data_IF_555963537613
#
_entry.id   IF_555963537613
#
_cell.length_a   1.000
_cell.length_b   1.000
_cell.length_c   1.000
_cell.angle_alpha   90.00
_cell.angle_beta   90.00
_cell.angle_gamma   90.00
#
_symmetry.space_group_name_H-M   'P 1'
#
loop_
_entity.id
_entity.type
_entity.pdbx_description
1 polymer ?
#
# COMPACT_ATOMS: atom_id res chain seq x y z
N UNK A 1 -23.92 -0.33 -6.75
CA UNK A 1 -22.74 -0.15 -5.23
C UNK A 1 -23.52 -0.90 -4.05
N UNK A 2 -22.91 -1.37 -3.49
CA UNK A 2 -23.07 -2.43 -2.48
C UNK A 2 -24.74 -2.53 -1.71
N UNK A 3 -25.08 -1.06 -1.49
CA UNK A 3 -26.92 -0.70 -1.17
C UNK A 3 -27.29 -1.93 -2.08
N UNK A 4 -27.43 -2.01 -3.19
CA UNK A 4 -28.37 -2.35 -4.03
C UNK A 4 -28.03 -3.83 -3.72
N UNK A 5 -27.31 -4.43 -3.42
CA UNK A 5 -26.76 -5.56 -3.67
C UNK A 5 -26.90 -6.35 -2.14
N UNK A 6 -26.83 -5.60 -0.98
CA UNK A 6 -27.04 -5.66 0.40
C UNK A 6 -27.41 -7.42 0.69
N UNK A 7 -28.89 -7.05 0.34
CA UNK A 7 -29.71 -8.32 0.53
C UNK A 7 -29.13 -9.51 -0.31
N UNK A 8 -28.92 -9.70 -1.52
CA UNK A 8 -28.22 -10.63 -2.18
C UNK A 8 -26.97 -11.21 -1.04
N UNK A 9 -25.93 -10.04 -1.27
CA UNK A 9 -24.82 -10.33 -0.24
C UNK A 9 -25.25 -11.02 1.19
N UNK A 10 -25.88 -10.61 1.78
CA UNK A 10 -26.41 -11.41 3.34
C UNK A 10 -27.26 -13.08 2.89
N UNK A 11 -27.71 -13.01 2.06
CA UNK A 11 -28.54 -13.89 1.62
C UNK A 11 -27.17 -15.42 1.04
N UNK A 12 -26.32 -14.76 0.40
CA UNK A 12 -25.09 -15.52 0.11
C UNK A 12 -24.51 -16.13 1.17
N UNK A 13 -23.63 -15.15 2.41
CA UNK A 13 -23.76 -15.80 3.64
C UNK A 13 -24.60 -16.34 4.35
N UNK A 14 -25.32 -16.23 4.59
CA UNK A 14 -26.69 -17.13 5.21
C UNK A 14 -26.63 -18.09 5.19
N UNK A 15 -26.93 -18.88 3.14
CA UNK A 15 -26.74 -19.83 3.10
C UNK A 15 -25.30 -20.46 2.69
N UNK A 16 -24.60 -19.66 3.07
CA UNK A 16 -23.24 -20.43 3.66
C UNK A 16 -23.15 -20.88 4.88
N UNK A 17 -24.26 -20.59 6.00
CA UNK A 17 -24.18 -21.21 7.45
C UNK A 17 -23.73 -19.87 7.95
N UNK A 18 -23.51 -18.71 7.91
CA UNK A 18 -22.90 -17.77 8.80
C UNK A 18 -24.07 -17.09 8.83
N UNK A 19 -24.20 -16.43 10.34
CA UNK A 19 -25.12 -15.10 10.97
C UNK A 19 -24.24 -13.99 10.41
N UNK A 20 -25.41 -13.11 10.23
CA UNK A 20 -24.61 -11.66 10.07
C UNK A 20 -25.08 -10.67 10.29
N UNK A 21 -24.18 -9.75 10.62
CA UNK A 21 -24.88 -8.30 11.42
C UNK A 21 -24.24 -7.17 10.66
N UNK A 22 -24.60 -6.58 9.68
CA UNK A 22 -24.73 -5.04 8.86
C UNK A 22 -24.45 -4.03 9.35
N UNK A 23 -23.48 -3.22 9.23
CA UNK A 23 -23.27 -2.14 10.06
C UNK A 23 -22.39 -1.22 9.06
N UNK A 24 -23.51 -0.15 8.14
CA UNK A 24 -23.02 0.97 7.47
C UNK A 24 -22.19 1.76 8.55
N UNK A 25 -21.44 2.43 7.65
CA UNK A 25 -20.41 3.16 8.19
C UNK A 25 -21.26 4.95 7.92
N UNK A 26 -20.93 6.01 8.73
CA UNK A 26 -22.17 7.36 9.20
C UNK A 26 -20.99 8.63 8.54
N UNK A 27 -19.27 8.20 9.22
CA UNK A 27 -18.02 8.60 8.93
C UNK A 27 -17.13 8.42 9.16
N UNK A 28 -15.76 9.09 9.15
CA UNK A 28 -14.62 8.63 8.91
C UNK A 28 -14.02 8.30 10.72
N UNK A 29 -13.39 7.03 9.98
CA UNK A 29 -13.13 5.83 11.33
C UNK A 29 -14.25 5.05 11.92
N UNK A 30 -15.40 5.37 11.44
CA UNK A 30 -16.49 4.45 11.70
C UNK A 30 -16.40 2.82 11.66
N UNK A 31 -15.25 2.60 9.86
CA UNK A 31 -15.12 0.90 10.04
C UNK A 31 -13.79 0.67 10.91
N UNK A 32 -12.90 1.38 11.29
CA UNK A 32 -12.33 1.14 12.15
C UNK A 32 -12.68 1.17 13.88
N UNK A 33 -13.59 1.73 14.00
CA UNK A 33 -14.27 1.35 15.38
C UNK A 33 -15.39 0.14 15.69
N UNK A 34 -16.18 -0.27 14.49
CA UNK A 34 -16.62 -1.51 14.13
C UNK A 34 -15.61 -2.68 13.93
N UNK A 35 -14.60 -2.48 13.51
CA UNK A 35 -14.17 -3.98 13.55
C UNK A 35 -13.37 -4.11 14.71
N UNK A 36 -12.47 -3.12 15.44
CA UNK A 36 -12.26 -3.20 16.80
C UNK A 36 -13.60 -3.50 17.94
N UNK A 37 -14.77 -3.12 17.39
CA UNK A 37 -15.85 -3.59 17.85
C UNK A 37 -16.05 -5.66 17.98
N UNK A 38 -16.08 -5.80 16.63
CA UNK A 38 -16.16 -7.16 16.17
C UNK A 38 -14.91 -8.27 16.64
N UNK A 39 -13.54 -7.69 17.09
CA UNK A 39 -12.83 -8.61 17.32
C UNK A 39 -12.90 -8.88 18.87
N UNK A 40 -13.70 -7.39 19.64
CA UNK A 40 -14.06 -7.75 21.42
C UNK A 40 -15.46 -9.05 21.06
N UNK A 41 -16.32 -9.14 20.22
CA UNK A 41 -17.77 -9.76 20.53
C UNK A 41 -18.07 -10.95 19.98
N UNK A 42 -16.83 -11.80 19.72
CA UNK A 42 -16.77 -13.16 19.26
C UNK A 42 -16.77 -13.39 17.68
N UNK A 43 -16.79 -12.38 17.27
CA UNK A 43 -17.16 -12.77 15.45
C UNK A 43 -15.92 -13.51 15.15
N UNK A 44 -16.37 -13.93 14.05
CA UNK A 44 -15.82 -15.53 13.41
C UNK A 44 -14.70 -14.44 12.24
N UNK A 45 -15.56 -13.80 11.88
CA UNK A 45 -14.95 -12.97 10.38
C UNK A 45 -15.28 -11.46 10.37
N UNK A 46 -14.34 -10.43 9.64
CA UNK A 46 -15.30 -8.86 9.10
C UNK A 46 -15.05 -9.26 8.05
N UNK A 47 -16.25 -8.58 6.87
CA UNK A 47 -16.59 -8.47 5.58
C UNK A 47 -16.17 -6.62 5.07
N UNK A 48 -15.42 -6.42 4.63
CA UNK A 48 -15.42 -5.09 4.66
C UNK A 48 -15.62 -5.01 3.25
N UNK A 49 -17.04 -3.80 2.83
CA UNK A 49 -17.48 -3.48 1.56
C UNK A 49 -17.06 -2.36 1.47
N UNK A 50 -16.26 -1.71 0.90
CA UNK A 50 -15.94 -0.24 0.38
C UNK A 50 -14.27 0.23 -0.19
N UNK A 51 -13.59 0.83 -0.83
CA UNK A 51 -12.36 1.11 -1.28
C UNK A 51 -11.55 0.88 -0.20
N UNK A 52 -10.17 1.49 -0.58
CA UNK A 52 -8.99 0.56 0.22
C UNK A 52 -8.72 1.52 1.27
N UNK A 53 -9.08 3.05 1.44
CA UNK A 53 -9.75 4.14 2.56
C UNK A 53 -10.33 2.84 3.71
N UNK A 54 -11.72 2.43 3.59
CA UNK A 54 -12.41 1.75 4.15
C UNK A 54 -11.53 0.83 4.30
N UNK A 55 -11.19 -0.35 4.28
CA UNK A 55 -10.35 -1.06 4.44
C UNK A 55 -8.93 -0.89 5.07
N UNK A 56 -8.39 -0.19 4.82
CA UNK A 56 -7.17 0.35 6.02
C UNK A 56 -7.88 0.72 7.40
N UNK A 57 -9.13 1.27 7.44
CA UNK A 57 -9.80 1.72 8.98
C UNK A 57 -10.06 0.22 8.91
N UNK A 58 -10.76 -0.74 8.66
CA UNK A 58 -10.76 -1.79 9.38
C UNK A 58 -9.58 -2.25 10.01
N UNK A 59 -8.85 -2.62 8.73
CA UNK A 59 -7.11 -3.18 8.98
C UNK A 59 -6.51 -2.06 10.58
N UNK A 60 -6.87 -0.99 10.67
CA UNK A 60 -6.35 0.27 12.18
C UNK A 60 -7.52 -0.83 13.10
N UNK A 61 -8.53 -0.96 13.25
CA UNK A 61 -9.35 -1.54 14.53
C UNK A 61 -8.72 -2.67 14.18
N UNK A 62 -8.87 -3.61 13.62
CA UNK A 62 -8.31 -5.49 13.54
C UNK A 62 -6.98 -5.11 14.55
N UNK A 63 -5.56 -4.71 13.82
CA UNK A 63 -3.87 -4.38 14.23
C UNK A 63 -4.02 -3.68 15.58
N UNK A 64 -5.07 -3.09 16.00
CA UNK A 64 -4.92 -2.43 17.41
C UNK A 64 -5.81 -2.87 18.25
N UNK A 65 -6.41 -4.35 17.65
CA UNK A 65 -7.40 -5.26 18.95
C UNK A 65 -6.27 -6.55 19.58
N UNK A 66 -6.58 -7.33 20.34
CA UNK A 66 -6.21 -8.41 20.94
C UNK A 66 -6.17 -9.78 19.99
N UNK A 67 -7.15 -9.91 20.12
CA UNK A 67 -7.98 -10.96 18.93
C UNK A 67 -7.99 -10.66 17.38
N UNK A 68 -7.14 -11.06 16.23
CA UNK A 68 -7.38 -10.23 15.18
C UNK A 68 -7.96 -11.20 14.36
N UNK A 69 -9.06 -10.72 13.99
CA UNK A 69 -10.47 -11.61 13.13
C UNK A 69 -9.31 -11.30 11.60
N UNK A 70 -9.98 -12.88 10.44
CA UNK A 70 -9.50 -12.59 8.75
C UNK A 70 -10.55 -11.17 8.32
N UNK A 71 -10.09 -10.68 7.34
CA UNK A 71 -10.89 -9.68 6.63
C UNK A 71 -11.21 -10.40 5.41
N UNK A 72 -12.52 -10.93 5.07
CA UNK A 72 -12.96 -10.48 3.56
C UNK A 72 -13.05 -9.34 3.02
N UNK A 73 -12.65 -8.90 1.68
CA UNK A 73 -12.73 -8.02 0.95
C UNK A 73 -13.97 -7.64 0.42
N UNK A 74 -14.83 -7.11 -0.32
CA UNK A 74 -15.71 -6.80 -1.42
C UNK A 74 -15.00 -5.35 -1.85
N UNK A 75 -14.17 -5.26 -3.00
CA UNK A 75 -14.09 -4.16 -3.87
C UNK A 75 -15.21 -2.85 -4.12
N UNK A 76 -15.51 -2.06 -3.54
CA UNK A 76 -16.87 -1.25 -3.99
C UNK A 76 -16.47 0.54 -3.79
N UNK A 77 -14.97 0.62 -3.79
CA UNK A 77 -14.34 2.04 -4.11
C UNK A 77 -14.17 2.22 -5.53
N UNK A 78 -13.55 3.18 -5.84
CA UNK A 78 -13.26 3.40 -7.26
C UNK A 78 -11.85 2.84 -8.16
N UNK A 79 -11.17 3.02 -7.31
CA UNK A 79 -9.50 2.68 -7.30
C UNK A 79 -9.36 1.01 -6.67
N UNK A 80 -9.26 0.71 -5.85
CA UNK A 80 -9.47 -0.73 -5.01
C UNK A 80 -8.20 -1.34 -5.54
N UNK A 81 -7.31 -0.90 -4.89
CA UNK A 81 -5.85 -1.37 -5.26
C UNK A 81 -5.32 -2.67 -4.96
N UNK A 82 -5.77 -2.48 -3.15
CA UNK A 82 -5.38 -3.89 -2.85
C UNK A 82 -6.21 -4.98 -3.38
N UNK A 83 -7.13 -4.78 -3.35
CA UNK A 83 -8.15 -6.05 -4.34
C UNK A 83 -7.69 -6.28 -5.65
N UNK A 84 -6.76 -5.16 -6.43
CA UNK A 84 -6.39 -5.87 -7.82
C UNK A 84 -5.15 -5.91 -7.83
N UNK A 85 -3.96 -5.63 -6.47
CA UNK A 85 -2.97 -6.31 -6.24
C UNK A 85 -2.74 -7.78 -5.71
N UNK A 86 -3.72 -8.10 -5.45
CA UNK A 86 -4.32 -9.77 -4.95
C UNK A 86 -5.21 -10.50 -5.74
N UNK A 87 -5.84 -9.73 -6.77
CA UNK A 87 -6.33 -10.19 -7.83
C UNK A 87 -7.60 -11.12 -7.34
N UNK A 88 -8.42 -10.08 -5.96
CA UNK A 88 -9.57 -10.47 -5.75
C UNK A 88 -10.81 -9.62 -6.86
N UNK A 89 -11.98 -10.39 -7.26
CA UNK A 89 -12.88 -10.13 -8.28
C UNK A 89 -13.36 -8.30 -8.00
N UNK A 90 -13.97 -7.96 -9.15
CA UNK A 90 -14.42 -6.76 -9.15
C UNK A 90 -16.12 -6.82 -8.88
N UNK A 91 -16.23 -7.96 -9.80
CA UNK A 91 -17.69 -8.13 -9.37
C UNK A 91 -18.12 -8.33 -7.78
N UNK A 92 -19.20 -7.92 -7.18
CA UNK A 92 -19.55 -7.77 -6.06
C UNK A 92 -20.29 -9.42 -5.70
N UNK A 93 -20.80 -9.36 -6.28
CA UNK A 93 -21.19 -11.18 -6.28
C UNK A 93 -19.68 -12.18 -6.17
N UNK A 94 -18.96 -12.23 -7.05
CA UNK A 94 -17.71 -13.48 -7.36
C UNK A 94 -17.00 -12.89 -6.00
N UNK A 95 -16.74 -11.80 -5.49
CA UNK A 95 -15.95 -11.09 -4.29
C UNK A 95 -16.98 -12.00 -3.05
N UNK A 96 -17.99 -12.21 -2.89
CA UNK A 96 -18.64 -12.84 -2.00
C UNK A 96 -18.22 -14.08 -2.03
N UNK A 97 -18.75 -14.70 -2.92
CA UNK A 97 -18.31 -15.98 -3.22
C UNK A 97 -17.25 -16.49 -3.22
N UNK A 98 -15.82 -15.57 -3.64
CA UNK A 98 -14.68 -15.80 -3.22
C UNK A 98 -14.18 -16.15 -1.86
N UNK A 99 -14.99 -15.01 -0.93
CA UNK A 99 -14.50 -15.18 0.65
C UNK A 99 -15.35 -16.18 1.42
N UNK A 100 -16.80 -16.38 0.81
CA UNK A 100 -17.20 -18.01 1.25
C UNK A 100 -16.38 -19.19 1.24
N UNK A 101 -15.76 -19.18 -0.15
CA UNK A 101 -14.86 -20.18 -1.02
C UNK A 101 -13.58 -20.24 -0.30
N UNK A 102 -12.84 -19.34 0.15
CA UNK A 102 -11.61 -18.90 0.11
C UNK A 102 -11.16 -19.72 1.20
N UNK A 103 -10.26 -19.86 1.11
CA UNK A 103 -8.43 -19.97 2.59
C UNK A 103 -8.73 -18.67 2.81
N UNK A 104 -7.86 -18.54 4.00
CA UNK A 104 -7.33 -17.61 4.68
C UNK A 104 -6.00 -17.06 4.21
N UNK A 105 -5.16 -15.97 3.70
CA UNK A 105 -4.49 -15.76 3.28
C UNK A 105 -3.63 -14.96 4.10
N UNK A 106 -2.65 -15.34 4.14
CA UNK A 106 -1.62 -14.19 5.17
C UNK A 106 -1.00 -13.13 4.27
N UNK A 107 -1.32 -12.39 4.77
CA UNK A 107 -0.92 -10.80 4.78
C UNK A 107 -0.01 -9.94 5.75
N UNK A 108 1.19 -9.57 5.38
CA UNK A 108 1.98 -8.66 6.32
C UNK A 108 1.05 -7.14 6.58
N UNK A 109 1.57 -6.44 7.40
CA UNK A 109 0.76 -5.47 7.77
C UNK A 109 1.86 -4.69 8.29
N UNK A 110 2.38 -3.39 7.73
CA UNK A 110 3.21 -2.72 7.83
C UNK A 110 3.00 -1.77 8.91
N UNK A 111 3.68 -1.83 10.09
CA UNK A 111 3.50 -0.36 11.39
C UNK A 111 4.45 0.77 10.90
N UNK A 112 3.88 1.83 10.91
CA UNK A 112 4.52 2.94 10.80
C UNK A 112 4.13 4.46 11.84
N UNK A 113 4.93 4.18 12.54
CA UNK A 113 4.77 4.91 14.39
C UNK A 113 3.57 4.56 14.63
N UNK A 114 2.47 5.40 14.91
CA UNK A 114 1.17 4.68 15.38
C UNK A 114 0.02 4.18 14.22
N UNK A 115 0.39 3.61 13.28
CA UNK A 115 -0.39 3.84 12.06
C UNK A 115 0.16 2.58 11.26
N UNK A 116 -0.82 1.98 10.86
CA UNK A 116 -0.78 0.41 10.10
C UNK A 116 -0.94 0.94 8.84
N UNK A 117 -0.63 0.29 7.70
CA UNK A 117 -0.75 0.33 6.46
C UNK A 117 -0.33 -1.28 5.44
N UNK A 118 -1.33 -1.45 4.32
CA UNK A 118 -1.28 -2.80 4.23
C UNK A 118 0.07 -2.95 2.72
N UNK A 119 0.00 -1.82 2.00
CA UNK A 119 0.24 -2.18 0.45
C UNK A 119 1.89 -1.13 0.36
N UNK A 120 1.15 0.20 0.79
CA UNK A 120 2.66 1.40 0.68
C UNK A 120 2.61 2.52 1.20
N UNK A 121 3.62 2.82 1.85
CA UNK A 121 3.88 4.15 2.35
C UNK A 121 5.15 5.07 1.48
N UNK A 122 4.68 6.33 1.48
CA UNK A 122 5.69 6.59 0.85
C UNK A 122 5.75 8.48 1.01
N UNK A 123 7.39 9.11 0.39
CA UNK A 123 7.17 10.16 1.04
C UNK A 123 7.90 11.03 -0.35
N UNK A 124 7.86 12.70 -0.39
CA UNK A 124 8.37 13.67 -1.49
C UNK A 124 7.79 14.16 -2.98
N UNK A 125 8.48 14.63 -3.41
CA UNK A 125 7.98 14.87 -4.74
C UNK A 125 6.82 13.82 -5.16
N UNK A 126 6.06 14.39 -5.23
CA UNK A 126 4.58 13.56 -6.11
C UNK A 126 3.12 12.92 -5.19
N UNK A 127 4.09 12.95 -3.65
CA UNK A 127 2.69 12.70 -3.00
C UNK A 127 1.23 13.06 -3.00
N UNK A 128 1.56 14.07 -3.61
CA UNK A 128 0.02 14.93 -3.58
C UNK A 128 -0.70 14.56 -4.77
N UNK A 129 -0.48 13.90 -5.38
CA UNK A 129 -0.81 13.71 -6.97
C UNK A 129 -1.16 12.21 -7.34
N UNK A 130 -0.96 11.22 -6.46
CA UNK A 130 -0.85 9.81 -6.95
C UNK A 130 -2.78 9.55 -6.43
N UNK A 131 -3.31 10.19 -5.76
CA UNK A 131 -4.63 9.37 -5.40
C UNK A 131 -6.08 8.86 -6.43
N UNK A 132 -5.15 9.64 -7.80
CA UNK A 132 -6.17 8.71 -8.80
C UNK A 132 -5.92 7.71 -9.93
N UNK A 133 -4.62 7.90 -10.01
CA UNK A 133 -3.95 6.39 -10.69
C UNK A 133 -3.35 5.58 -10.40
N UNK A 134 -3.94 4.13 -11.03
CA UNK A 134 -3.76 2.74 -10.73
C UNK A 134 -2.19 2.86 -10.36
N UNK A 135 -2.33 1.60 -9.30
CA UNK A 135 -1.11 1.46 -8.33
C UNK A 135 -0.45 -0.50 -8.57
N UNK A 136 0.28 -0.05 -9.78
CA UNK A 136 1.21 -1.28 -9.58
C UNK A 136 2.44 0.04 -9.40
N UNK A 137 3.24 -0.59 -8.81
CA UNK A 137 4.99 0.29 -8.13
C UNK A 137 5.52 0.70 -9.24
N UNK A 138 5.30 -0.27 -10.94
CA UNK A 138 5.41 -0.01 -11.91
C UNK A 138 5.04 2.01 -12.17
N UNK A 139 3.99 2.05 -12.26
CA UNK A 139 2.99 3.17 -12.54
C UNK A 139 3.50 4.83 -11.37
N UNK A 140 4.13 4.01 -10.23
CA UNK A 140 4.14 5.11 -9.11
C UNK A 140 5.37 5.41 -9.54
N UNK A 141 6.21 4.72 -9.79
CA UNK A 141 7.82 4.97 -10.27
C UNK A 141 7.61 5.79 -11.64
N UNK A 142 6.66 5.43 -12.69
CA UNK A 142 6.91 5.87 -13.88
C UNK A 142 5.68 6.94 -13.75
N UNK A 143 5.20 7.75 -12.89
CA UNK A 143 4.50 8.91 -12.62
C UNK A 143 5.75 9.59 -11.85
N UNK A 144 5.95 9.58 -10.80
CA UNK A 144 7.14 10.09 -10.64
C UNK A 144 8.33 10.50 -11.81
N UNK A 145 8.50 9.78 -12.99
CA UNK A 145 9.68 10.20 -13.87
C UNK A 145 8.64 11.06 -14.90
N UNK A 146 7.53 10.97 -14.82
CA UNK A 146 6.51 11.67 -15.96
C UNK A 146 6.60 13.51 -15.09
N UNK A 147 6.50 13.08 -13.70
CA UNK A 147 6.69 14.44 -13.12
C UNK A 147 8.36 14.96 -12.90
N UNK A 148 9.22 14.40 -12.73
CA UNK A 148 10.70 14.82 -12.70
C UNK A 148 10.71 15.32 -14.06
N UNK A 149 10.12 14.81 -15.86
CA UNK A 149 10.62 15.23 -16.76
C UNK A 149 9.29 16.59 -16.62
N UNK A 150 8.56 16.77 -16.25
CA UNK A 150 8.43 18.16 -16.66
C UNK A 150 8.85 19.17 -15.89
N UNK A 151 10.04 18.87 -14.99
CA UNK A 151 10.75 19.69 -13.70
C UNK A 151 11.96 20.85 -15.21
N UNK A 152 11.40 21.94 -15.01
CA UNK A 152 12.46 22.54 -16.21
C UNK A 152 13.57 23.05 -15.11
N UNK A 153 13.56 22.73 -13.90
CA UNK A 153 14.86 23.59 -12.68
C UNK A 153 14.95 22.61 -11.94
N UNK A 154 15.86 21.78 -11.66
CA UNK A 154 16.58 21.23 -10.21
C UNK A 154 16.50 21.94 -9.38
N UNK A 155 16.54 23.07 -8.89
CA UNK A 155 16.43 23.73 -7.82
C UNK A 155 14.48 24.00 -7.26
N UNK A 156 13.81 23.30 -7.98
CA UNK A 156 12.11 22.95 -7.35
C UNK A 156 11.96 21.42 -7.31
N UNK A 157 12.92 20.93 -7.37
CA UNK A 157 13.11 19.66 -6.57
C UNK A 157 13.21 19.95 -4.92
N UNK A 158 12.23 19.42 -4.34
CA UNK A 158 12.32 18.96 -3.34
C UNK A 158 13.07 18.26 -2.75
N UNK A 159 14.37 18.43 -1.86
CA UNK A 159 15.45 17.48 -1.39
C UNK A 159 15.10 17.29 0.19
N UNK A 160 15.49 15.94 0.77
CA UNK A 160 15.22 15.83 2.07
C UNK A 160 16.68 15.48 2.43
N UNK A 161 17.28 15.86 3.04
CA UNK A 161 18.55 15.35 3.71
C UNK A 161 18.24 14.48 4.80
N UNK A 162 18.29 12.75 4.58
CA UNK A 162 18.04 11.81 5.43
C UNK A 162 18.83 11.00 5.84
N UNK A 163 18.84 10.62 7.32
CA UNK A 163 19.54 9.22 8.08
C UNK A 163 18.23 8.01 7.88
N UNK A 164 18.64 7.15 7.39
CA UNK A 164 18.16 5.73 7.42
C UNK A 164 19.22 4.72 7.72
N UNK A 165 18.82 4.04 8.83
CA UNK A 165 18.61 2.88 9.23
C UNK A 165 18.11 1.65 8.82
N UNK A 166 18.39 0.62 8.68
CA UNK A 166 17.76 -0.51 8.17
C UNK A 166 18.84 -1.86 7.99
N UNK A 167 18.43 -2.74 8.82
CA UNK A 167 19.00 -3.82 9.41
C UNK A 167 20.56 -3.79 10.12
N UNK A 168 21.55 -3.76 9.82
CA UNK A 168 22.53 -3.37 10.54
C UNK A 168 23.41 -2.00 10.11
N UNK A 169 22.57 -1.85 8.89
CA UNK A 169 23.37 -0.57 7.82
C UNK A 169 22.53 0.89 8.20
N UNK A 170 23.60 1.75 7.82
CA UNK A 170 23.12 3.07 8.04
C UNK A 170 23.57 3.69 6.93
N UNK A 171 22.72 4.58 6.07
CA UNK A 171 22.92 5.10 4.68
C UNK A 171 22.10 7.16 5.04
N UNK A 172 23.20 7.81 5.28
CA UNK A 172 23.01 8.96 4.63
C UNK A 172 23.26 9.74 3.73
N UNK A 173 21.93 10.50 3.11
CA UNK A 173 22.43 11.01 1.97
C UNK A 173 20.83 11.89 1.55
N UNK A 174 20.79 12.94 0.14
CA UNK A 174 20.07 13.78 -0.01
C UNK A 174 18.91 12.61 -0.86
N UNK A 175 17.26 12.83 -0.63
CA UNK A 175 16.51 12.00 -1.15
C UNK A 175 15.95 13.10 -1.77
N UNK A 176 15.03 12.75 -3.21
CA UNK A 176 13.85 13.66 -3.33
C UNK A 176 12.21 12.83 -3.14
N UNK A 177 12.42 10.79 -3.18
CA UNK A 177 11.42 10.53 -3.06
C UNK A 177 11.91 8.93 -2.39
N UNK A 178 10.82 8.46 -1.86
CA UNK A 178 11.24 7.03 -1.31
C UNK A 178 9.73 6.54 -0.93
N UNK A 179 9.60 5.13 -0.69
CA UNK A 179 8.40 4.13 -0.49
C UNK A 179 8.89 3.18 -0.25
N UNK A 180 7.99 2.79 0.72
CA UNK A 180 8.40 0.99 1.47
C UNK A 180 7.19 0.65 0.63
N UNK A 181 6.91 -0.72 0.28
CA UNK A 181 5.61 -1.50 -0.29
C UNK A 181 6.12 -2.88 0.25
N UNK A 182 4.45 -3.76 0.43
CA UNK A 182 4.28 -4.92 0.55
C UNK A 182 3.68 -5.43 -0.90
N UNK A 183 4.71 -5.37 -1.85
CA UNK A 183 4.43 -5.72 -3.12
C UNK A 183 5.76 -6.65 -4.11
N UNK A 184 4.62 -7.83 -4.99
CA UNK A 184 5.77 -8.67 -6.00
C UNK A 184 6.87 -7.80 -6.73
N UNK A 185 6.76 -6.41 -7.06
CA UNK A 185 7.45 -5.68 -8.04
C UNK A 185 7.96 -4.43 -7.42
N UNK A 186 9.31 -4.64 -7.02
CA UNK A 186 9.89 -3.11 -7.26
C UNK A 186 11.22 -3.52 -7.92
N UNK A 187 10.90 -2.67 -9.15
CA UNK A 187 11.98 -2.13 -9.69
C UNK A 187 12.87 -3.06 -10.49
N UNK A 188 11.87 -4.21 -10.49
CA UNK A 188 12.64 -5.50 -11.78
C UNK A 188 14.20 -6.14 -11.12
N UNK A 189 14.77 -5.44 -10.18
CA UNK A 189 15.96 -6.36 -9.17
C UNK A 189 15.43 -7.63 -8.77
N UNK A 190 14.33 -8.12 -8.67
CA UNK A 190 13.70 -9.31 -7.65
C UNK A 190 12.86 -10.03 -8.76
N UNK A 191 13.13 -10.96 -8.94
CA UNK A 191 12.50 -12.52 -10.26
C UNK A 191 11.37 -12.26 -9.58
N UNK A 192 10.35 -12.26 -10.10
CA UNK A 192 8.72 -12.37 -9.69
C UNK A 192 7.99 -13.61 -9.71
N UNK A 193 9.64 -14.73 -9.30
CA UNK A 193 8.75 -16.27 -8.90
C UNK A 193 9.07 -16.41 -7.40
N UNK A 194 9.10 -15.56 -6.68
CA UNK A 194 9.19 -15.84 -4.70
C UNK A 194 8.88 -14.62 -4.14
N UNK A 195 7.55 -14.20 -4.65
CA UNK A 195 6.78 -13.02 -3.77
C UNK A 195 5.75 -14.04 -3.36
N UNK A 196 6.45 -13.55 -1.53
CA UNK A 196 5.10 -13.77 -0.58
C UNK A 196 4.85 -12.50 0.02
N UNK A 197 3.76 -12.17 0.34
CA UNK A 197 2.76 -11.36 1.13
C UNK A 197 2.83 -11.49 2.64
N UNK A 198 4.15 -12.34 2.90
CA UNK A 198 3.47 -12.79 4.43
C UNK A 198 5.08 -13.11 4.92
N UNK A 199 6.13 -12.88 3.99
CA UNK A 199 7.34 -12.92 4.17
C UNK A 199 8.27 -12.12 5.72
N UNK A 200 7.79 -11.00 5.69
CA UNK A 200 8.25 -10.46 7.13
C UNK A 200 9.00 -8.92 6.48
N UNK A 201 8.81 -8.85 5.37
CA UNK A 201 9.88 -8.51 4.73
C UNK A 201 9.10 -7.04 3.92
N UNK A 202 9.66 -6.04 3.57
CA UNK A 202 9.01 -4.63 2.65
C UNK A 202 9.91 -4.42 1.47
N UNK A 203 9.70 -4.23 0.28
CA UNK A 203 10.99 -3.57 -0.58
C UNK A 203 10.89 -1.79 0.12
N UNK A 204 12.06 -1.53 -0.31
CA UNK A 204 12.50 -0.14 -0.07
C UNK A 204 12.81 0.71 -1.76
N UNK A 205 12.26 1.57 -2.11
CA UNK A 205 13.17 1.98 -3.30
C UNK A 205 13.41 3.81 -2.66
N UNK A 206 14.50 4.10 -2.64
CA UNK A 206 15.16 5.66 -2.64
C UNK A 206 15.73 6.18 -3.79
N UNK A 207 15.28 7.13 -4.27
CA UNK A 207 15.79 7.83 -5.23
C UNK A 207 16.14 9.46 -4.61
N UNK A 208 17.73 9.37 -5.07
CA UNK A 208 18.65 10.34 -4.45
C UNK A 208 18.48 11.76 -5.06
N UNK A 209 18.38 12.76 -4.76
CA UNK A 209 19.13 14.32 -5.79
C UNK A 209 19.42 14.02 -6.20
N UNK A 210 19.41 14.81 -7.54
CA UNK A 210 20.19 14.53 -8.36
C UNK A 210 20.79 15.97 -8.84
N UNK A 211 22.29 15.78 -8.71
CA UNK A 211 23.34 16.57 -8.72
C UNK A 211 23.20 18.05 -10.04
N UNK A 212 23.01 17.22 -11.07
CA UNK A 212 23.11 17.90 -12.20
C UNK A 212 21.87 17.70 -13.25
N UNK A 213 21.72 17.98 -14.32
CA UNK A 213 20.45 17.89 -15.14
C UNK A 213 20.42 16.63 -15.91
N UNK A 214 22.31 16.32 -15.60
CA UNK A 214 22.29 14.85 -16.36
C UNK A 214 21.78 13.79 -15.52
N UNK A 215 21.91 13.45 -14.60
CA UNK A 215 21.54 12.80 -13.48
C UNK A 215 20.41 12.74 -13.48
N UNK A 216 19.50 13.69 -13.35
CA UNK A 216 17.75 14.01 -13.56
C UNK A 216 17.58 13.05 -14.81
N UNK A 217 17.73 13.13 -15.92
CA UNK A 217 18.03 12.39 -17.16
C UNK A 217 18.23 10.70 -17.06
N UNK A 218 19.26 10.65 -16.16
CA UNK A 218 19.55 8.98 -16.10
C UNK A 218 18.75 8.34 -15.10
N UNK A 219 18.01 9.55 -13.82
CA UNK A 219 17.04 8.88 -12.83
C UNK A 219 15.32 8.45 -13.46
N UNK A 220 15.39 9.59 -14.68
CA UNK A 220 14.61 9.05 -15.39
C UNK A 220 14.13 8.09 -16.33
N UNK A 221 15.46 7.88 -17.05
CA UNK A 221 15.88 6.60 -17.62
C UNK A 221 15.23 5.73 -16.81
N UNK A 222 15.90 5.43 -16.06
CA UNK A 222 16.05 4.41 -14.88
C UNK A 222 14.35 3.90 -14.54
N UNK A 223 14.42 5.14 -14.06
CA UNK A 223 12.48 4.84 -13.99
C UNK A 223 11.48 4.12 -14.45
N UNK A 224 11.73 4.95 -16.19
CA UNK A 224 10.81 4.36 -17.31
C UNK A 224 11.36 3.22 -17.66
N UNK A 225 12.68 2.95 -17.66
CA UNK A 225 13.07 1.19 -17.65
C UNK A 225 13.55 0.39 -16.62
N UNK A 226 12.59 0.16 -15.57
CA UNK A 226 13.44 -0.49 -14.58
C UNK A 226 13.12 -1.83 -14.94
N UNK A 227 12.58 -2.14 -15.04
CA UNK A 227 12.95 -4.23 -15.48
C UNK A 227 14.18 -4.37 -16.56
N UNK A 228 14.86 -3.34 -17.14
CA UNK A 228 16.38 -3.64 -17.64
C UNK A 228 17.21 -2.87 -17.31
N UNK A 229 17.17 -1.74 -16.83
CA UNK A 229 18.35 -0.87 -16.57
C UNK A 229 18.20 0.31 -15.24
N UNK A 230 18.54 0.24 -14.11
CA UNK A 230 18.97 0.64 -13.18
C UNK A 230 20.14 1.27 -12.42
N UNK A 231 19.66 2.48 -12.44
CA UNK A 231 21.02 3.19 -12.47
C UNK A 231 21.09 3.04 -10.58
N UNK A 232 21.62 2.31 -10.21
CA UNK A 232 22.19 2.16 -8.88
C UNK A 232 22.67 3.43 -8.37
N UNK A 233 23.49 4.27 -8.95
CA UNK A 233 24.07 5.11 -8.05
C UNK A 233 22.80 6.32 -7.75
N UNK A 234 21.50 6.43 -8.10
CA UNK A 234 20.61 7.26 -7.86
C UNK A 234 19.60 6.67 -7.04
N UNK A 235 18.79 5.24 -7.80
CA UNK A 235 17.92 4.57 -7.44
C UNK A 235 18.81 3.34 -6.38
N UNK A 236 18.47 3.40 -5.49
CA UNK A 236 19.07 2.46 -4.14
C UNK A 236 17.48 1.58 -3.64
N UNK A 237 17.43 0.06 -3.84
CA UNK A 237 15.99 -0.71 -3.92
C UNK A 237 16.95 -1.96 -2.62
N UNK A 238 16.19 -2.37 -1.78
CA UNK A 238 16.58 -3.12 -0.86
C UNK A 238 15.62 -3.91 0.05
N UNK A 239 15.31 -5.00 0.59
CA UNK A 239 13.92 -5.29 1.19
C UNK A 239 14.90 -5.56 2.42
N UNK A 240 13.76 -5.17 3.75
CA UNK A 240 14.32 -5.06 5.47
C UNK A 240 12.78 -5.42 5.69
N UNK A 241 13.12 -5.98 7.26
CA UNK A 241 11.66 -6.09 8.16
C UNK A 241 11.80 -4.80 9.29
N UNK A 242 12.58 -3.59 9.18
CA UNK A 242 12.52 -2.83 9.91
C UNK A 242 13.42 -1.72 9.07
N UNK A 243 13.02 -0.39 9.25
CA UNK A 243 13.35 1.00 8.64
C UNK A 243 12.96 2.25 9.71
N UNK A 244 13.97 2.62 9.83
CA UNK A 244 14.10 3.78 10.25
C UNK A 244 14.48 5.29 9.97
N UNK A 245 13.53 6.28 9.55
CA UNK A 245 14.21 7.31 8.93
C UNK A 245 13.83 8.50 9.76
N UNK A 246 15.21 9.35 9.45
CA UNK A 246 15.27 10.44 10.40
C UNK A 246 15.73 11.63 9.80
N UNK A 247 14.83 13.03 9.88
CA UNK A 247 14.40 13.69 8.77
C UNK A 247 14.61 15.17 9.61
N UNK A 248 15.44 15.93 9.72
CA UNK A 248 15.04 17.53 10.53
C UNK A 248 13.87 18.20 9.90
N UNK A 249 13.49 17.90 8.71
CA UNK A 249 12.44 18.61 7.66
C UNK A 249 11.05 17.93 7.91
N UNK A 250 9.92 18.48 8.53
CA UNK A 250 8.82 18.10 8.13
C UNK A 250 8.36 17.13 7.16
N UNK A 251 8.06 15.74 7.15
CA UNK A 251 8.46 14.99 5.83
C UNK A 251 6.62 14.41 6.19
N UNK A 252 5.79 14.64 5.12
CA UNK A 252 4.37 14.25 5.06
C UNK A 252 4.31 12.72 4.13
N UNK A 253 3.90 11.86 5.07
CA UNK A 253 3.90 11.10 4.15
C UNK A 253 2.49 10.45 3.97
N UNK A 254 2.22 9.61 2.43
CA UNK A 254 1.01 8.91 2.06
C UNK A 254 0.45 7.91 2.08
#
# INVERSE_FOLDING_TARGET
>A
TISSKLAVVIDMFTKAGYEVTARPTQERMDACAAAKYACGQGFDLIVCSGGDGTLNEVIQGVMRSEKKLPIGYIPAGSTNDFARGVGIPRNIIDAVQWIIDGKKYPCDIGSFNDKFFTYIAAFGAFTEVTYETSQQVKNVLGHVAYVLNGISRLKNIKSYHMKITYDDEIIEDNYIFGMVTNSSSVAGLLSLNDFLLDDGLYEVTLIKTPGNPLDLQRIIHSLLNIDIDIDTAYIKSFRTSKIRFECDDELQWT
#
